data_IF_225014795661
#
_entry.id   IF_225014795661
#
_cell.length_a   1.000
_cell.length_b   1.000
_cell.length_c   1.000
_cell.angle_alpha   90.00
_cell.angle_beta   90.00
_cell.angle_gamma   90.00
#
_symmetry.space_group_name_H-M   'P 1'
#
loop_
_entity.id
_entity.type
_entity.pdbx_description
1 polymer ?
#
# COMPACT_ATOMS: atom_id res chain seq x y z
N UNK A 1 -5.53 -13.04 -16.02
CA UNK A 1 -5.14 -13.82 -15.25
C UNK A 1 -5.60 -13.07 -13.80
N UNK A 2 -6.42 -13.48 -13.48
CA UNK A 2 -6.29 -13.17 -11.65
C UNK A 2 -5.03 -13.54 -10.57
N UNK A 3 -5.14 -12.51 -10.36
CA UNK A 3 -3.02 -12.02 -9.60
C UNK A 3 -3.62 -12.36 -8.42
N UNK A 4 -2.19 -13.54 -8.48
CA UNK A 4 -1.72 -14.18 -7.55
C UNK A 4 -2.44 -14.00 -5.80
N UNK A 5 -2.55 -12.63 -5.62
CA UNK A 5 -3.08 -12.06 -4.26
C UNK A 5 -4.25 -12.16 -4.55
N UNK A 6 -5.37 -11.86 -5.69
CA UNK A 6 -6.57 -12.05 -5.70
C UNK A 6 -7.35 -13.47 -5.41
N UNK A 7 -6.29 -14.37 -6.13
CA UNK A 7 -6.87 -15.87 -5.39
C UNK A 7 -6.36 -16.28 -4.34
N UNK A 8 -5.50 -15.79 -3.47
CA UNK A 8 -5.12 -16.01 -2.47
C UNK A 8 -6.18 -15.34 -1.35
N UNK A 9 -6.83 -14.35 -1.84
CA UNK A 9 -7.77 -13.66 -0.87
C UNK A 9 -9.12 -14.63 -1.15
N UNK A 10 -8.94 -14.71 -1.88
CA UNK A 10 -10.36 -15.63 -2.60
C UNK A 10 -10.37 -17.21 -1.90
N UNK A 11 -9.17 -17.91 -1.66
CA UNK A 11 -9.00 -19.00 -1.07
C UNK A 11 -9.40 -18.87 0.32
N UNK A 12 -9.45 -17.90 1.44
CA UNK A 12 -9.36 -17.90 2.80
C UNK A 12 -10.60 -18.14 3.40
N UNK A 13 -11.00 -18.87 4.14
CA UNK A 13 -11.78 -19.29 4.57
C UNK A 13 -12.81 -18.52 5.72
N UNK A 14 -12.32 -16.87 5.78
CA UNK A 14 -13.20 -16.11 6.14
C UNK A 14 -13.80 -15.31 4.70
N UNK A 15 -13.68 -15.38 3.78
CA UNK A 15 -14.09 -14.65 2.50
C UNK A 15 -15.16 -16.15 2.15
N UNK A 16 -14.48 -17.50 2.17
CA UNK A 16 -15.47 -18.56 1.84
C UNK A 16 -16.89 -18.54 2.71
N UNK A 17 -16.71 -18.22 3.46
CA UNK A 17 -17.83 -18.10 4.80
C UNK A 17 -19.08 -16.82 4.65
N UNK A 18 -17.93 -16.39 4.24
CA UNK A 18 -18.67 -14.61 3.92
C UNK A 18 -19.76 -14.82 2.32
N UNK A 19 -19.06 -15.74 1.49
CA UNK A 19 -19.98 -15.79 0.08
C UNK A 19 -20.88 -16.57 0.57
N UNK A 20 -20.53 -17.83 1.36
CA UNK A 20 -21.71 -18.54 1.18
C UNK A 20 -23.29 -18.04 1.84
N UNK A 21 -22.66 -17.11 2.91
CA UNK A 21 -24.09 -16.28 3.62
C UNK A 21 -24.76 -15.27 2.56
N UNK A 22 -23.61 -14.37 1.75
CA UNK A 22 -24.69 -13.60 1.38
C UNK A 22 -24.89 -13.24 -0.78
N UNK A 23 -25.11 -14.37 -1.05
CA UNK A 23 -25.77 -14.22 -2.53
C UNK A 23 -24.09 -14.35 -3.38
N UNK A 24 -23.44 -15.81 -3.32
CA UNK A 24 -22.01 -15.48 -3.50
C UNK A 24 -21.54 -15.34 -4.82
N UNK A 25 -22.02 -15.14 -6.27
CA UNK A 25 -21.93 -14.86 -7.07
C UNK A 25 -21.99 -13.20 -6.86
N UNK A 26 -23.12 -12.25 -6.11
CA UNK A 26 -23.05 -10.74 -6.41
C UNK A 26 -22.16 -10.58 -5.42
N UNK A 27 -21.73 -11.21 -4.47
CA UNK A 27 -20.81 -10.83 -2.97
C UNK A 27 -19.61 -10.87 -3.56
N UNK A 28 -18.91 -12.17 -4.75
CA UNK A 28 -17.74 -12.33 -5.67
C UNK A 28 -17.52 -11.57 -6.45
N UNK A 29 -18.58 -11.10 -7.15
CA UNK A 29 -18.35 -9.86 -8.20
C UNK A 29 -17.76 -8.71 -7.78
N UNK A 30 -18.20 -8.41 -6.29
CA UNK A 30 -17.97 -6.88 -5.57
C UNK A 30 -16.77 -7.37 -4.77
N UNK A 31 -16.26 -8.21 -4.46
CA UNK A 31 -15.15 -8.67 -3.94
C UNK A 31 -13.99 -8.55 -5.06
N UNK A 32 -13.75 -9.33 -6.22
CA UNK A 32 -13.35 -8.69 -7.23
C UNK A 32 -13.18 -6.99 -7.81
N UNK A 33 -14.03 -6.32 -7.52
CA UNK A 33 -14.45 -4.79 -7.91
C UNK A 33 -13.17 -4.15 -6.86
N UNK A 34 -13.32 -4.48 -5.44
CA UNK A 34 -12.69 -4.11 -4.43
C UNK A 34 -11.16 -4.83 -4.44
N UNK A 35 -10.91 -5.63 -4.99
CA UNK A 35 -9.66 -6.02 -4.84
C UNK A 35 -8.48 -4.95 -6.13
N UNK A 36 -9.68 -5.19 -7.57
CA UNK A 36 -8.90 -4.19 -8.32
C UNK A 36 -9.12 -2.44 -7.62
N UNK A 37 -9.31 -2.08 -6.60
CA UNK A 37 -9.82 -0.70 -6.06
C UNK A 37 -8.29 -0.98 -5.37
N UNK A 38 -8.27 -1.99 -4.53
CA UNK A 38 -6.91 -2.08 -3.63
C UNK A 38 -5.78 -2.34 -3.82
N UNK A 39 -5.77 -3.05 -5.76
CA UNK A 39 -4.47 -3.05 -6.39
C UNK A 39 -3.12 -2.15 -6.69
N UNK A 40 -2.31 -2.56 -6.25
CA UNK A 40 -0.86 -1.42 -5.95
C UNK A 40 -0.03 -2.14 -6.70
N UNK A 41 1.17 -1.40 -7.70
CA UNK A 41 2.51 -1.83 -8.06
C UNK A 41 3.65 -1.42 -7.62
N UNK A 42 3.76 -1.37 -6.42
CA UNK A 42 5.34 -0.80 -5.60
C UNK A 42 6.32 -1.37 -6.93
N UNK A 43 7.12 -0.38 -7.06
CA UNK A 43 8.28 0.12 -8.66
C UNK A 43 9.58 0.68 -8.06
N UNK A 44 9.73 0.38 -7.31
CA UNK A 44 10.80 0.90 -6.40
C UNK A 44 11.99 1.59 -6.95
N UNK A 45 12.18 0.71 -7.74
CA UNK A 45 13.36 1.63 -9.28
C UNK A 45 12.84 2.97 -9.96
N UNK A 46 11.51 3.09 -10.03
CA UNK A 46 11.38 3.56 -10.43
C UNK A 46 11.32 4.98 -9.71
N UNK A 47 10.61 4.45 -8.98
CA UNK A 47 10.48 5.72 -7.20
C UNK A 47 11.64 6.75 -7.38
N UNK A 48 12.66 5.66 -7.30
CA UNK A 48 14.17 6.59 -7.28
C UNK A 48 14.49 7.01 -8.42
N UNK A 49 13.96 6.67 -9.72
CA UNK A 49 13.75 7.62 -10.64
C UNK A 49 13.41 8.90 -10.47
N UNK A 50 12.30 8.63 -10.20
CA UNK A 50 11.62 9.97 -10.03
C UNK A 50 12.00 11.02 -8.89
N UNK A 51 12.85 10.78 -7.90
CA UNK A 51 13.92 11.83 -7.58
C UNK A 51 14.57 12.80 -8.49
N UNK A 52 14.45 12.68 -9.97
CA UNK A 52 14.80 12.79 -10.60
C UNK A 52 14.30 14.37 -11.23
N UNK A 53 12.73 14.17 -11.72
CA UNK A 53 12.15 15.34 -11.91
C UNK A 53 11.27 15.68 -10.38
N UNK A 54 11.20 14.81 -9.63
CA UNK A 54 11.19 15.72 -8.47
C UNK A 54 12.53 16.70 -7.63
N UNK A 55 13.77 16.46 -8.19
CA UNK A 55 15.00 17.16 -7.86
C UNK A 55 14.85 18.65 -7.32
N UNK A 56 14.53 19.06 -8.05
CA UNK A 56 14.33 20.89 -8.20
C UNK A 56 13.43 20.95 -6.27
N UNK A 57 12.65 20.09 -5.73
CA UNK A 57 12.12 20.44 -4.44
C UNK A 57 13.14 19.41 -3.26
N UNK A 58 12.95 18.53 -4.03
CA UNK A 58 13.92 17.27 -2.51
C UNK A 58 15.19 17.89 -2.55
N UNK A 59 16.02 18.39 -3.47
CA UNK A 59 17.33 19.32 -3.05
C UNK A 59 17.28 20.17 -1.90
N UNK A 60 15.52 20.81 -1.92
CA UNK A 60 15.62 21.63 -0.77
C UNK A 60 14.82 21.13 0.01
N UNK A 61 14.87 20.07 0.55
CA UNK A 61 14.43 19.32 1.98
C UNK A 61 15.67 18.57 2.20
N UNK A 62 16.53 18.94 3.25
CA UNK A 62 17.05 18.19 4.17
C UNK A 62 16.76 16.95 4.67
N UNK A 63 17.01 15.74 4.51
CA UNK A 63 16.39 14.20 4.98
C UNK A 63 17.44 14.06 5.72
N UNK A 64 16.91 13.73 7.18
CA UNK A 64 17.31 13.38 8.45
C UNK A 64 17.14 12.13 8.77
N UNK A 65 17.80 11.11 8.78
CA UNK A 65 16.93 9.75 9.28
C UNK A 65 17.77 9.34 10.72
N UNK A 66 16.57 9.87 11.44
CA UNK A 66 17.25 9.61 12.91
C UNK A 66 16.59 7.95 13.24
N UNK A 67 17.13 7.28 13.93
CA UNK A 67 17.55 6.49 15.03
C UNK A 67 17.35 5.14 13.76
N UNK A 68 17.57 5.13 12.63
CA UNK A 68 17.37 4.52 11.59
C UNK A 68 18.10 3.00 11.87
N UNK A 69 18.95 3.25 12.65
CA UNK A 69 19.26 1.43 13.48
C UNK A 69 18.40 0.56 13.77
N UNK A 70 17.24 1.38 14.48
CA UNK A 70 16.51 0.61 15.55
C UNK A 70 15.28 0.01 14.26
N UNK A 71 14.86 0.96 13.12
CA UNK A 71 14.22 0.89 12.26
C UNK A 71 14.43 -0.41 11.30
N UNK A 72 16.19 -0.72 10.96
CA UNK A 72 16.59 -1.41 10.27
C UNK A 72 17.18 -2.96 11.48
N UNK A 73 16.70 -3.01 12.62
CA UNK A 73 16.80 -3.50 13.11
C UNK A 73 15.96 -4.41 13.24
N UNK A 74 14.62 -3.70 13.71
CA UNK A 74 13.05 -4.37 13.19
C UNK A 74 12.91 -5.19 11.89
N UNK A 75 13.22 -4.30 11.04
CA UNK A 75 13.22 -4.95 10.00
C UNK A 75 13.88 -6.04 9.63
N UNK A 76 15.18 -6.26 10.15
CA UNK A 76 16.13 -7.41 9.94
C UNK A 76 14.43 -8.86 11.19
N UNK A 77 14.38 -8.10 11.99
CA UNK A 77 13.68 -9.17 12.80
C UNK A 77 12.50 -9.61 12.13
N UNK A 78 11.73 -8.71 11.69
CA UNK A 78 10.44 -9.21 11.45
C UNK A 78 9.85 -8.34 10.49
N UNK A 79 8.65 -8.21 10.36
CA UNK A 79 7.71 -6.94 9.67
C UNK A 79 7.57 -6.06 10.46
N UNK A 80 7.58 -4.92 9.70
CA UNK A 80 7.47 -3.84 10.43
C UNK A 80 5.72 -3.35 9.73
N UNK A 81 5.52 -2.53 10.47
CA UNK A 81 4.34 -1.53 10.39
C UNK A 81 4.57 -0.35 11.38
N UNK A 82 4.62 0.59 10.00
CA UNK A 82 4.52 2.09 10.09
C UNK A 82 3.61 2.77 10.64
N UNK A 83 3.41 3.35 11.80
CA UNK A 83 2.41 4.13 12.11
C UNK A 83 2.99 5.54 12.02
N UNK A 84 2.79 6.19 10.86
CA UNK A 84 3.47 7.52 10.73
C UNK A 84 2.30 8.66 11.29
N UNK A 85 3.15 9.87 11.69
CA UNK A 85 2.95 10.76 11.60
C UNK A 85 2.77 12.36 10.80
N UNK A 86 1.27 12.17 9.88
CA UNK A 86 1.06 12.82 8.86
C UNK A 86 1.16 14.22 9.10
N UNK A 87 1.96 15.36 8.65
CA UNK A 87 2.50 16.43 8.66
C UNK A 87 2.31 17.08 7.35
N UNK A 88 2.86 16.38 6.26
CA UNK A 88 2.56 16.64 5.02
C UNK A 88 2.59 15.81 4.04
N UNK A 89 2.26 16.08 2.64
CA UNK A 89 2.43 15.96 1.40
C UNK A 89 3.69 15.26 1.42
N UNK A 90 4.72 15.81 1.49
CA UNK A 90 6.27 15.17 1.24
C UNK A 90 6.80 14.22 2.10
N UNK A 91 5.89 13.89 3.14
CA UNK A 91 6.35 13.09 4.39
C UNK A 91 6.00 11.29 3.08
N UNK A 92 5.48 11.08 2.45
CA UNK A 92 5.27 9.78 1.90
C UNK A 92 6.13 10.27 0.27
N UNK A 93 7.56 11.31 0.08
CA UNK A 93 8.07 11.45 -0.92
C UNK A 93 9.71 11.04 0.05
N UNK A 94 9.59 12.10 0.99
CA UNK A 94 10.81 11.69 1.61
C UNK A 94 11.22 10.56 2.54
N UNK A 95 9.98 10.40 3.61
CA UNK A 95 10.25 8.73 4.43
C UNK A 95 10.97 7.66 3.46
N UNK A 96 10.55 7.23 2.35
CA UNK A 96 10.91 6.37 1.76
C UNK A 96 12.14 6.06 1.21
N UNK A 97 12.45 7.34 0.58
CA UNK A 97 13.93 7.54 0.21
C UNK A 97 14.59 7.58 1.22
N UNK A 98 14.69 8.10 2.87
CA UNK A 98 15.48 8.01 3.50
C UNK A 98 15.49 6.48 4.13
N UNK A 99 14.55 5.56 4.02
CA UNK A 99 14.98 4.37 4.20
C UNK A 99 15.45 3.97 3.15
N UNK A 100 15.46 3.88 2.17
CA UNK A 100 16.28 3.38 0.74
C UNK A 100 17.73 3.95 0.88
N UNK A 101 18.03 4.77 1.04
CA UNK A 101 19.09 5.36 1.25
C UNK A 101 20.06 4.67 2.58
N UNK A 102 19.46 4.12 3.34
CA UNK A 102 19.92 3.52 4.68
C UNK A 102 19.86 1.97 4.31
N UNK A 103 19.14 1.60 3.34
CA UNK A 103 19.00 0.10 2.85
C UNK A 103 17.93 -1.01 3.49
N UNK A 104 16.99 -0.02 3.80
CA UNK A 104 15.94 -0.58 4.87
C UNK A 104 14.73 -0.33 3.52
N UNK A 105 14.15 -1.38 3.35
CA UNK A 105 13.13 -1.52 2.05
C UNK A 105 12.10 -0.60 2.20
N UNK A 106 11.54 -0.06 1.57
CA UNK A 106 10.32 1.01 2.12
C UNK A 106 9.38 0.27 2.21
N UNK A 107 8.37 0.80 2.85
CA UNK A 107 6.48 0.35 3.50
C UNK A 107 6.13 0.45 1.92
N UNK A 108 4.95 -0.73 1.88
CA UNK A 108 4.01 -0.01 1.15
C UNK A 108 2.87 1.07 2.20
N UNK A 109 2.39 1.79 1.10
CA UNK A 109 1.81 2.85 2.10
C UNK A 109 0.14 2.75 1.23
N UNK A 110 -0.29 2.87 2.64
CA UNK A 110 -2.03 3.34 2.59
C UNK A 110 -2.08 4.56 2.51
N UNK A 111 -3.29 4.93 1.11
CA UNK A 111 -3.42 6.03 1.24
C UNK A 111 -4.86 6.39 1.17
N UNK A 112 -5.73 7.18 1.25
CA UNK A 112 -7.18 8.01 1.00
C UNK A 112 -7.03 8.03 -0.56
N UNK A 113 -8.34 6.93 -0.92
CA UNK A 113 -8.36 6.89 -2.62
C UNK A 113 -8.50 7.85 -3.22
N UNK A 114 -9.52 9.31 -2.37
CA UNK A 114 -9.61 10.80 -3.11
C UNK A 114 -7.88 11.26 -3.81
N UNK A 115 -6.57 10.84 -3.30
CA UNK A 115 -5.81 11.00 -4.06
C UNK A 115 -5.39 9.76 -5.33
N UNK A 116 -6.12 9.57 -5.54
CA UNK A 116 -6.11 8.60 -7.31
C UNK A 116 -6.61 9.47 -8.40
N UNK A 117 -6.99 10.59 -8.41
CA UNK A 117 -7.49 11.02 -9.49
C UNK A 117 -6.69 11.31 -10.47
N UNK A 118 -6.83 11.57 -11.39
CA UNK A 118 -5.98 12.27 -12.52
C UNK A 118 -4.79 11.66 -12.97
N UNK A 119 -3.89 12.17 -13.20
CA UNK A 119 -2.49 11.58 -13.73
C UNK A 119 -1.36 10.99 -12.05
N UNK A 120 -1.74 11.93 -11.29
CA UNK A 120 -1.11 11.57 -9.62
C UNK A 120 -1.76 10.46 -9.22
N UNK A 121 -2.82 9.85 -9.19
CA UNK A 121 -3.25 8.72 -9.13
C UNK A 121 -2.80 7.64 -9.84
N UNK A 122 -2.16 7.41 -11.22
CA UNK A 122 -1.59 6.58 -11.63
C UNK A 122 -0.12 6.81 -11.33
N UNK A 123 0.88 7.42 -10.93
CA UNK A 123 1.74 7.86 -9.78
C UNK A 123 1.95 7.11 -8.64
N UNK A 124 0.81 7.57 -7.55
CA UNK A 124 0.77 6.65 -6.52
C UNK A 124 0.84 5.35 -6.54
N UNK A 125 -0.78 5.28 -7.33
CA UNK A 125 -1.03 3.62 -7.87
C UNK A 125 0.32 2.58 -8.45
N UNK A 126 1.31 3.07 -9.12
CA UNK A 126 2.35 2.49 -9.79
C UNK A 126 3.87 2.49 -9.38
N UNK A 127 4.04 3.82 -8.96
CA UNK A 127 5.40 4.55 -9.01
C UNK A 127 5.60 4.16 -7.32
N UNK A 128 4.62 5.36 -6.11
CA UNK A 128 4.84 4.93 -5.00
C UNK A 128 4.40 3.85 -4.39
N UNK A 129 3.75 2.60 -4.96
CA UNK A 129 3.12 1.75 -4.50
C UNK A 129 2.00 1.77 -3.08
N UNK A 130 1.74 3.07 -2.84
CA UNK A 130 0.44 3.33 -2.13
C UNK A 130 -1.20 2.50 -2.95
N UNK A 131 -1.44 2.03 -1.75
CA UNK A 131 -2.67 1.19 -1.60
C UNK A 131 -4.21 2.11 -1.51
N UNK A 132 -4.68 2.58 -2.12
CA UNK A 132 -6.05 3.29 -2.08
C UNK A 132 -6.70 2.79 -1.04
N UNK A 133 -7.24 3.91 0.05
CA UNK A 133 -8.05 3.12 1.08
C UNK A 133 -9.57 4.36 1.16
N UNK A 134 -10.56 3.67 1.09
CA UNK A 134 -11.87 4.33 1.80
C UNK A 134 -11.43 4.68 2.79
N UNK A 135 -12.18 6.26 3.40
CA UNK A 135 -12.12 6.97 4.36
C UNK A 135 -13.38 6.44 5.30
N UNK A 136 -14.57 6.17 4.39
CA UNK A 136 -15.57 5.64 4.92
C UNK A 136 -15.92 4.24 4.74
N UNK A 137 -15.96 2.81 5.46
CA UNK A 137 -15.88 1.96 5.69
C UNK A 137 -17.30 1.09 6.07
N UNK A 138 -18.07 1.41 5.65
CA UNK A 138 -19.96 1.25 6.18
C UNK A 138 -19.99 -0.36 5.37
N UNK A 139 -19.72 -0.44 4.44
CA UNK A 139 -19.65 -1.52 3.50
C UNK A 139 -18.83 -3.03 4.40
N UNK A 140 -19.76 -4.03 4.74
CA UNK A 140 -19.28 -5.27 5.28
C UNK A 140 -17.79 -6.32 4.21
N UNK A 141 -18.76 -5.98 2.88
CA UNK A 141 -17.63 -6.70 1.77
C UNK A 141 -16.64 -5.84 1.85
N UNK A 142 -16.73 -4.60 1.78
CA UNK A 142 -15.04 -3.92 1.24
C UNK A 142 -14.34 -4.26 2.68
N UNK A 143 -14.71 -4.20 4.04
CA UNK A 143 -14.06 -4.68 5.57
C UNK A 143 -13.61 -5.28 5.05
N UNK A 144 -14.13 -6.70 4.72
CA UNK A 144 -13.23 -7.92 4.71
C UNK A 144 -12.40 -8.69 3.36
N UNK A 145 -12.94 -7.68 2.85
CA UNK A 145 -12.11 -7.82 1.49
C UNK A 145 -10.77 -6.81 1.70
N UNK A 146 -10.73 -5.68 2.24
CA UNK A 146 -9.41 -4.82 2.77
C UNK A 146 -8.54 -5.47 4.10
N UNK A 147 -9.11 -6.45 4.65
CA UNK A 147 -8.70 -7.11 5.64
C UNK A 147 -7.96 -8.15 5.21
N UNK A 148 -8.58 -8.86 4.29
CA UNK A 148 -8.19 -10.47 3.81
C UNK A 148 -7.07 -10.03 2.62
N UNK A 149 -6.79 -8.52 2.05
CA UNK A 149 -6.01 -8.54 1.03
C UNK A 149 -5.02 -8.28 1.95
N UNK A 150 -5.07 -6.95 2.62
CA UNK A 150 -3.84 -6.51 3.85
C UNK A 150 -3.22 -7.91 4.56
N UNK A 151 -3.97 -8.88 5.03
CA UNK A 151 -3.01 -10.16 5.79
C UNK A 151 -2.23 -10.46 4.24
N UNK A 152 -3.12 -10.55 3.11
CA UNK A 152 -2.26 -11.30 2.20
C UNK A 152 -0.77 -10.65 1.54
N UNK A 153 -0.82 -8.99 1.76
CA UNK A 153 0.23 -8.53 1.38
C UNK A 153 1.15 -8.34 2.83
N UNK A 154 0.63 -8.64 4.04
CA UNK A 154 1.88 -8.78 5.00
C UNK A 154 1.95 -10.15 4.71
N UNK A 155 1.84 -11.05 4.37
CA UNK A 155 2.06 -12.11 4.35
C UNK A 155 3.64 -12.61 2.80
N UNK A 156 2.97 -11.32 1.77
CA UNK A 156 4.04 -11.69 0.77
C UNK A 156 5.40 -10.91 0.72
N UNK A 157 5.12 -9.45 1.09
CA UNK A 157 5.69 -8.32 1.62
C UNK A 157 7.33 -8.15 2.46
#
# INVERSE_FOLDING_TARGET
MVDEITQAVLSRDDIARYLDGHGGRAARERIHTYLEELRTTQRYSIYRALKHPLYPILRKIERLGENVDVVRAAARAGRVVYASNHRSHTDYLAEPLVLDDNGIRPPIIAAGINLFGGPLGLLHRHVTGAMPVRRNVKDPVYLVTLKAYVAELLRRH
#
